data_IF_387337980859
#
_entry.id   IF_387337980859
#
_cell.length_a   1.000
_cell.length_b   1.000
_cell.length_c   1.000
_cell.angle_alpha   90.00
_cell.angle_beta   90.00
_cell.angle_gamma   90.00
#
_symmetry.space_group_name_H-M   'P 1'
#
loop_
_entity.id
_entity.type
_entity.pdbx_description
1 polymer ?
#
# COMPACT_ATOMS: atom_id res chain seq x y z
N UNK A 1 -2.08 21.60 -17.05
CA UNK A 1 -0.67 21.04 -16.59
C UNK A 1 -0.74 20.17 -15.75
N UNK A 2 -1.29 19.13 -15.52
CA UNK A 2 -1.23 17.65 -16.03
C UNK A 2 -2.06 16.99 -16.57
N UNK A 3 -3.31 17.41 -17.07
CA UNK A 3 -4.37 16.16 -17.85
C UNK A 3 -4.19 15.01 -17.09
N UNK A 4 -4.62 13.88 -18.15
CA UNK A 4 -5.21 12.63 -17.76
C UNK A 4 -3.87 12.02 -17.49
N UNK A 5 -2.69 12.15 -17.94
CA UNK A 5 -0.85 11.53 -18.04
C UNK A 5 -0.80 12.24 -16.10
N UNK A 6 -0.48 13.30 -16.09
CA UNK A 6 -0.09 13.42 -14.82
C UNK A 6 -0.80 13.10 -13.67
N UNK A 7 -2.03 12.94 -13.30
CA UNK A 7 -3.32 12.32 -12.70
C UNK A 7 -2.60 10.48 -12.73
N UNK A 8 -2.32 10.18 -13.46
CA UNK A 8 -2.01 8.40 -13.90
C UNK A 8 -0.93 8.74 -13.04
N UNK A 9 0.55 9.68 -13.22
CA UNK A 9 2.16 9.59 -12.65
C UNK A 9 1.44 9.81 -11.27
N UNK A 10 0.68 10.70 -11.08
CA UNK A 10 0.46 11.25 -9.24
C UNK A 10 0.10 9.66 -8.72
N UNK A 11 -1.11 8.90 -9.62
CA UNK A 11 -1.72 7.64 -8.34
C UNK A 11 -0.57 6.90 -8.69
N UNK A 12 0.16 6.46 -9.64
CA UNK A 12 1.51 5.70 -9.63
C UNK A 12 2.44 5.47 -8.44
N UNK A 13 3.05 7.39 -7.93
CA UNK A 13 3.38 7.00 -7.02
C UNK A 13 3.24 7.16 -6.03
N UNK A 14 1.71 7.52 -5.47
CA UNK A 14 1.17 7.30 -4.72
C UNK A 14 0.73 5.92 -3.48
N UNK A 15 0.53 4.90 -4.95
CA UNK A 15 -0.03 3.43 -4.71
C UNK A 15 1.30 2.33 -4.68
N UNK A 16 1.81 2.88 -6.34
CA UNK A 16 2.53 1.68 -6.59
C UNK A 16 3.86 1.27 -4.97
N UNK A 17 3.93 -0.26 -5.23
CA UNK A 17 4.68 -0.67 -4.39
C UNK A 17 4.59 0.25 -2.76
N UNK A 18 4.02 0.80 -2.40
CA UNK A 18 3.99 1.02 -0.88
C UNK A 18 2.46 0.01 -0.40
N UNK A 19 2.43 -0.10 1.04
CA UNK A 19 1.76 -1.31 1.73
C UNK A 19 0.81 0.00 1.77
N UNK A 20 -0.48 -0.38 1.57
CA UNK A 20 -2.23 0.10 1.78
C UNK A 20 -2.79 -0.22 2.66
N UNK A 21 -3.62 0.11 3.59
CA UNK A 21 -4.62 -0.20 4.36
C UNK A 21 -6.07 0.23 3.63
N UNK A 22 -6.77 -0.78 3.44
CA UNK A 22 -7.87 -0.48 2.51
C UNK A 22 -9.21 -0.85 3.23
N UNK A 23 -10.40 -0.30 3.45
CA UNK A 23 -11.52 -0.22 4.25
C UNK A 23 -12.78 -0.14 3.07
N UNK A 24 -13.49 -1.34 2.89
CA UNK A 24 -14.50 -1.24 1.77
C UNK A 24 -15.14 -2.60 1.52
N UNK A 25 -15.64 -2.68 0.07
CA UNK A 25 -16.06 -4.03 -0.51
C UNK A 25 -14.81 -4.99 -1.46
N UNK A 26 -15.00 -6.00 -1.29
CA UNK A 26 -13.68 -6.79 -2.90
C UNK A 26 -14.77 -7.22 -3.46
N UNK A 27 -14.78 -7.24 -4.38
CA UNK A 27 -15.22 -8.19 -5.73
C UNK A 27 -14.28 -9.01 -6.37
N UNK A 28 -14.15 -10.32 -6.28
CA UNK A 28 -13.10 -11.27 -6.17
C UNK A 28 -13.66 -12.36 -7.36
N UNK A 29 -12.74 -12.14 -9.00
CA UNK A 29 -13.41 -13.20 -10.10
C UNK A 29 -11.86 -13.78 -10.88
N UNK A 30 -12.26 -13.98 -11.98
CA UNK A 30 -11.09 -14.87 -12.59
C UNK A 30 -10.08 -13.85 -13.41
N UNK A 31 -10.18 -12.71 -13.17
CA UNK A 31 -10.02 -11.63 -13.59
C UNK A 31 -9.10 -10.81 -12.31
N UNK A 32 -9.23 -11.15 -11.02
CA UNK A 32 -8.55 -11.10 -9.48
C UNK A 32 -9.64 -10.94 -9.19
N UNK A 33 -8.46 -8.88 -8.43
CA UNK A 33 -9.69 -8.48 -6.93
C UNK A 33 -9.47 -6.93 -7.42
N UNK A 34 -10.89 -6.75 -7.64
CA UNK A 34 -11.58 -5.11 -7.73
C UNK A 34 -11.66 -4.84 -6.23
N UNK A 35 -11.00 -3.29 -5.89
CA UNK A 35 -11.59 -3.61 -4.18
C UNK A 35 -12.39 -1.82 -4.89
N UNK A 36 -13.38 -1.86 -3.87
CA UNK A 36 -14.46 -0.54 -4.28
C UNK A 36 -14.34 -0.06 -2.70
N UNK A 37 -13.26 0.83 -2.33
CA UNK A 37 -12.54 1.46 -1.36
C UNK A 37 -13.43 2.20 -0.96
N UNK A 38 -14.34 2.44 0.51
CA UNK A 38 -14.49 3.79 1.37
C UNK A 38 -13.31 4.76 1.89
N UNK A 39 -12.09 4.07 2.12
CA UNK A 39 -11.23 4.37 2.62
C UNK A 39 -9.94 3.71 2.85
N UNK A 40 -8.90 4.95 1.97
CA UNK A 40 -7.41 4.15 1.87
C UNK A 40 -6.11 4.96 2.86
N UNK A 41 -5.51 4.59 3.18
CA UNK A 41 -4.55 4.92 4.24
C UNK A 41 -2.97 3.82 3.54
N UNK A 42 -2.32 4.61 3.86
CA UNK A 42 -0.92 3.93 3.52
C UNK A 42 -0.23 3.92 4.79
N UNK A 43 0.51 2.80 4.36
CA UNK A 43 1.29 2.32 6.06
C UNK A 43 2.58 3.47 6.09
N UNK A 44 2.66 4.15 6.47
CA UNK A 44 4.08 5.17 6.65
C UNK A 44 5.04 4.23 7.70
N UNK A 45 4.95 3.63 7.95
CA UNK A 45 6.16 2.20 8.72
C UNK A 45 7.69 2.70 7.66
N UNK A 46 8.53 2.99 8.49
CA UNK A 46 10.00 3.33 7.61
C UNK A 46 10.29 1.84 7.66
N UNK A 47 11.27 1.85 6.38
CA UNK A 47 12.16 0.26 5.87
C UNK A 47 12.92 0.09 7.78
N UNK A 48 13.63 1.07 8.01
CA UNK A 48 13.90 0.74 9.07
C UNK A 48 13.24 0.18 10.63
N UNK A 49 11.86 0.97 11.02
CA UNK A 49 11.05 -0.05 11.71
C UNK A 49 10.46 -1.25 11.25
N UNK A 50 10.54 -1.55 9.85
CA UNK A 50 9.75 -2.75 9.65
C UNK A 50 10.99 -3.77 10.28
N UNK A 51 11.99 -3.28 9.60
CA UNK A 51 12.73 -4.41 10.06
C UNK A 51 13.06 -4.41 11.42
N UNK A 52 13.09 -3.68 12.15
CA UNK A 52 13.14 -3.52 13.97
C UNK A 52 11.94 -4.45 14.02
N UNK A 53 10.74 -4.29 13.62
CA UNK A 53 9.58 -5.00 13.80
C UNK A 53 10.10 -6.62 13.78
N UNK A 54 10.41 -6.82 12.46
CA UNK A 54 10.91 -8.52 12.55
C UNK A 54 11.54 -9.07 13.08
N UNK A 55 12.83 -8.08 13.24
CA UNK A 55 13.84 -7.99 14.41
C UNK A 55 13.30 -8.72 15.94
N UNK A 56 12.49 -7.93 16.04
CA UNK A 56 11.92 -8.61 17.42
C UNK A 56 11.01 -9.19 17.26
N UNK A 57 10.40 -9.29 16.45
CA UNK A 57 9.79 -11.06 16.54
C UNK A 57 9.97 -11.95 16.19
N UNK A 58 11.24 -12.40 16.10
CA UNK A 58 12.19 -13.28 15.28
C UNK A 58 13.28 -13.06 16.83
N UNK A 59 13.38 -12.49 17.76
CA UNK A 59 14.32 -12.46 18.74
C UNK A 59 15.83 -12.09 18.05
N UNK A 60 16.36 -11.74 17.28
CA UNK A 60 17.33 -11.11 16.40
C UNK A 60 17.64 -10.05 16.96
N UNK A 61 18.95 -10.07 17.92
CA UNK A 61 19.64 -9.14 18.47
C UNK A 61 20.37 -8.35 17.69
N UNK A 62 20.93 -7.28 17.33
CA UNK A 62 22.14 -6.88 16.72
C UNK A 62 23.77 -6.81 17.54
#
# INVERSE_FOLDING_TARGET
KDGQDGFAAFLRERVLARRLSVRGRSIIDDQGAMLLADEVEQDETTSADAANEVMQRWGVVL
#
